data_IF_063499305303
#
_entry.id   IF_063499305303
#
_cell.length_a   1.000
_cell.length_b   1.000
_cell.length_c   1.000
_cell.angle_alpha   90.00
_cell.angle_beta   90.00
_cell.angle_gamma   90.00
#
_symmetry.space_group_name_H-M   'P 1'
#
loop_
_entity.id
_entity.type
_entity.pdbx_description
1 polymer ?
#
# COMPACT_ATOMS: atom_id res chain seq x y z
N UNK A 1 -13.59 6.33 9.53
CA UNK A 1 -12.62 8.05 9.17
C UNK A 1 -12.98 8.07 7.69
N UNK A 2 -13.72 9.30 6.99
CA UNK A 2 -13.88 9.14 6.07
C UNK A 2 -12.75 9.57 5.06
N UNK A 3 -12.75 8.57 3.82
CA UNK A 3 -11.37 9.19 2.94
C UNK A 3 -11.62 10.40 2.83
N UNK A 4 -10.44 11.26 2.69
CA UNK A 4 -10.29 12.61 3.02
C UNK A 4 -10.15 13.08 1.43
N UNK A 5 -11.36 13.85 1.28
CA UNK A 5 -11.75 14.29 -0.33
C UNK A 5 -10.54 14.71 -1.32
N UNK A 6 -9.21 15.38 -0.78
CA UNK A 6 -8.09 15.69 -1.34
C UNK A 6 -7.53 14.61 -2.41
N UNK A 7 -7.82 13.01 -1.56
CA UNK A 7 -7.59 11.83 -2.08
C UNK A 7 -8.52 11.20 -2.93
N UNK A 8 -9.67 11.62 -2.81
CA UNK A 8 -11.17 11.21 -3.30
C UNK A 8 -11.16 11.44 -4.92
N UNK A 9 -10.32 12.61 -4.90
CA UNK A 9 -10.41 13.44 -6.23
C UNK A 9 -9.47 12.97 -7.96
N UNK A 10 -8.74 12.54 -6.96
CA UNK A 10 -8.11 11.59 -7.72
C UNK A 10 -7.69 10.37 -8.10
N UNK A 11 -8.96 9.46 -7.33
CA UNK A 11 -8.87 8.00 -8.03
C UNK A 11 -10.42 7.42 -8.08
N UNK A 12 -10.75 7.57 -9.52
CA UNK A 12 -12.09 6.62 -9.86
C UNK A 12 -11.37 5.39 -9.95
N UNK A 13 -11.75 4.55 -9.09
CA UNK A 13 -11.14 3.40 -8.81
C UNK A 13 -12.32 2.06 -9.13
N UNK A 14 -13.07 2.63 -10.63
CA UNK A 14 -14.76 1.65 -10.88
C UNK A 14 -14.03 0.76 -11.31
N UNK A 15 -14.33 -0.45 -11.46
CA UNK A 15 -14.24 -1.43 -12.02
C UNK A 15 -12.55 -2.49 -11.82
N UNK A 16 -11.79 -1.31 -10.95
CA UNK A 16 -10.18 -2.28 -10.60
C UNK A 16 -10.17 -3.42 -10.08
N UNK A 17 -9.22 -4.28 -10.01
CA UNK A 17 -9.26 -5.31 -9.42
C UNK A 17 -7.66 -4.66 -8.67
N UNK A 18 -8.08 -4.67 -7.18
CA UNK A 18 -7.42 -4.21 -6.08
C UNK A 18 -6.55 -5.23 -5.52
N UNK A 19 -5.51 -4.36 -5.02
CA UNK A 19 -4.84 -5.32 -4.18
C UNK A 19 -4.14 -4.50 -3.16
N UNK A 20 -4.56 -4.57 -1.75
CA UNK A 20 -4.14 -3.77 -0.60
C UNK A 20 -2.66 -4.67 0.41
N UNK A 21 -1.96 -4.06 0.61
CA UNK A 21 -1.17 -4.94 1.08
C UNK A 21 -0.64 -3.73 2.51
N UNK A 22 -1.02 -4.77 3.18
CA UNK A 22 -1.24 -4.76 4.93
C UNK A 22 -2.64 -3.77 5.19
N UNK A 23 -3.58 -5.01 4.62
CA UNK A 23 -4.94 -4.44 4.86
C UNK A 23 -5.37 -3.93 6.46
N UNK A 24 -4.67 -4.49 7.37
CA UNK A 24 -4.77 -4.35 8.72
C UNK A 24 -6.42 -3.99 9.14
N UNK A 25 -7.06 -3.15 9.39
CA UNK A 25 -8.33 -2.76 9.30
C UNK A 25 -9.07 -2.89 8.56
N UNK A 26 -8.36 -2.93 7.50
CA UNK A 26 -9.69 -2.78 6.32
C UNK A 26 -9.64 -1.38 5.72
N UNK A 27 -8.79 -0.19 6.21
CA UNK A 27 -9.18 1.46 6.13
C UNK A 27 -9.08 1.47 4.50
N UNK A 28 -7.78 1.03 4.01
CA UNK A 28 -7.91 1.59 2.28
C UNK A 28 -8.20 0.48 1.55
N UNK A 29 -9.08 -0.42 1.86
CA UNK A 29 -9.72 -1.26 1.03
C UNK A 29 -11.50 -0.96 1.55
N UNK A 30 -11.71 -0.22 2.57
CA UNK A 30 -12.96 0.53 2.20
C UNK A 30 -13.00 1.30 1.65
N UNK A 31 -12.40 2.49 1.59
CA UNK A 31 -12.06 3.73 0.48
C UNK A 31 -11.65 2.75 -0.86
N UNK A 32 -11.30 1.71 -1.48
CA UNK A 32 -11.80 1.50 -2.41
C UNK A 32 -12.45 1.05 -2.75
N UNK A 33 -13.60 0.40 -2.21
CA UNK A 33 -14.96 -0.25 -2.18
C UNK A 33 -15.82 0.85 -2.51
N UNK A 34 -15.89 1.97 -1.64
CA UNK A 34 -16.45 3.60 -1.58
C UNK A 34 -16.12 4.09 -3.38
N UNK A 35 -14.98 4.01 -3.68
CA UNK A 35 -14.51 3.80 -5.02
C UNK A 35 -14.74 3.04 -6.00
N UNK A 36 -15.53 2.23 -5.50
CA UNK A 36 -15.83 0.74 -6.84
C UNK A 36 -15.25 0.35 -7.16
N UNK A 37 -14.66 -0.58 -6.28
CA UNK A 37 -13.62 -0.91 -6.70
C UNK A 37 -14.33 -2.43 -7.10
N UNK A 38 -13.84 -3.42 -8.09
CA UNK A 38 -14.79 -4.34 -8.45
C UNK A 38 -14.32 -5.46 -7.71
N UNK A 39 -13.02 -5.95 -6.78
CA UNK A 39 -12.90 -7.14 -5.66
C UNK A 39 -11.45 -6.55 -5.11
N UNK A 40 -10.84 -6.66 -3.96
CA UNK A 40 -10.03 -6.08 -3.20
C UNK A 40 -9.35 -7.50 -3.11
N UNK A 41 -7.81 -8.44 -3.08
CA UNK A 41 -7.26 -8.92 -2.50
C UNK A 41 -6.09 -8.28 -1.45
N UNK A 42 -6.54 -8.80 0.20
CA UNK A 42 -6.60 -8.06 1.52
C UNK A 42 -5.13 -8.98 1.64
N UNK A 43 -3.91 -8.37 1.83
CA UNK A 43 -2.76 -9.11 2.06
C UNK A 43 -2.28 -8.89 3.30
N UNK A 44 -2.47 -9.83 4.57
CA UNK A 44 -1.26 -9.36 6.10
C UNK A 44 -0.88 -10.35 6.63
N UNK A 45 0.13 -10.19 7.05
CA UNK A 45 0.78 -10.97 8.37
C UNK A 45 0.79 -11.32 9.34
N UNK A 46 -0.67 -10.54 9.52
CA UNK A 46 -1.37 -10.52 10.84
C UNK A 46 -2.79 -11.53 10.44
N UNK A 47 -3.49 -11.88 11.89
CA UNK A 47 -4.78 -12.37 11.39
C UNK A 47 -5.93 -11.78 12.54
N UNK A 48 -6.78 -11.44 12.22
CA UNK A 48 -7.93 -11.15 12.63
C UNK A 48 -8.13 -9.95 12.81
N UNK A 49 -7.40 -9.26 12.47
CA UNK A 49 -7.31 -7.36 12.43
C UNK A 49 -7.95 -6.75 11.95
N UNK A 50 -8.47 -7.47 10.63
CA UNK A 50 -9.43 -6.68 9.56
C UNK A 50 -10.97 -6.87 10.42
N UNK A 51 -11.80 -5.80 9.90
CA UNK A 51 -13.21 -5.22 10.51
C UNK A 51 -14.07 -6.12 9.69
N UNK A 52 -15.23 -6.61 10.89
CA UNK A 52 -16.18 -7.59 10.43
C UNK A 52 -16.91 -6.87 9.03
N UNK A 53 -17.29 -5.98 8.64
CA UNK A 53 -17.64 -5.73 7.90
C UNK A 53 -17.04 -5.69 6.29
N UNK A 54 -15.47 -5.66 6.24
CA UNK A 54 -14.78 -5.49 5.59
C UNK A 54 -14.63 -7.29 4.92
N UNK A 55 -14.05 -7.82 6.12
CA UNK A 55 -14.21 -9.42 6.40
C UNK A 55 -15.21 -10.16 5.25
N UNK A 56 -16.35 -9.42 5.83
CA UNK A 56 -17.74 -10.40 4.93
C UNK A 56 -18.05 -9.96 3.93
N UNK A 57 -17.49 -8.69 3.42
CA UNK A 57 -18.51 -8.18 2.06
C UNK A 57 -17.11 -9.30 0.70
N UNK A 58 -18.09 -9.68 0.28
CA UNK A 58 -18.18 -10.03 -0.95
C UNK A 58 -17.12 -10.13 -2.19
N UNK A 59 -16.78 -8.66 -2.51
CA UNK A 59 -15.72 -8.00 -3.25
C UNK A 59 -14.10 -7.83 -2.41
N UNK A 60 -14.17 -8.81 -0.78
CA UNK A 60 -12.91 -8.74 -0.63
C UNK A 60 -12.06 -10.33 -0.07
N UNK A 61 -11.51 -10.97 -0.61
CA UNK A 61 -10.62 -11.87 -0.32
C UNK A 61 -9.25 -11.51 0.17
N UNK A 62 -9.28 -12.21 1.08
CA UNK A 62 -8.21 -12.01 2.85
C UNK A 62 -7.02 -13.33 2.43
N UNK A 63 -6.23 -12.76 2.55
CA UNK A 63 -4.96 -13.34 2.59
C UNK A 63 -3.95 -13.02 3.84
N UNK A 64 -4.73 -13.70 5.07
CA UNK A 64 -4.28 -13.05 6.28
C UNK A 64 -3.00 -14.55 6.73
N UNK A 65 -1.49 -14.37 7.50
CA UNK A 65 -0.75 -14.88 8.07
C UNK A 65 0.33 -14.72 6.29
N UNK A 66 -0.02 -13.95 5.85
CA UNK A 66 1.09 -14.11 4.49
C UNK A 66 1.65 -12.88 3.95
N UNK A 67 3.15 -12.98 4.12
CA UNK A 67 3.76 -12.84 3.49
C UNK A 67 3.61 -12.20 2.13
N UNK A 68 3.72 -11.01 1.44
CA UNK A 68 3.46 -10.35 0.33
C UNK A 68 4.84 -11.05 -0.51
N UNK A 69 6.05 -11.13 -0.09
CA UNK A 69 7.29 -11.34 -0.58
C UNK A 69 7.31 -12.82 -1.63
N UNK A 70 5.98 -13.61 -0.63
CA UNK A 70 5.86 -15.35 -0.97
C UNK A 70 4.56 -15.79 -2.28
N UNK A 71 3.74 -14.77 -1.92
CA UNK A 71 2.66 -14.57 -2.87
C UNK A 71 2.68 -14.85 -3.94
N UNK A 72 2.31 -15.30 -4.94
CA UNK A 72 2.18 -16.26 -6.29
C UNK A 72 0.97 -15.50 -6.90
N UNK A 73 0.92 -15.02 -7.97
CA UNK A 73 -0.11 -15.30 -8.98
C UNK A 73 -0.99 -16.04 -8.87
N UNK A 74 -0.50 -17.40 -8.68
CA UNK A 74 -1.34 -18.41 -9.35
C UNK A 74 -2.09 -18.51 -7.76
N UNK A 75 -1.56 -18.24 -6.65
CA UNK A 75 -2.10 -17.94 -5.03
C UNK A 75 -3.40 -16.99 -5.17
N UNK A 76 -3.58 -15.89 -5.82
CA UNK A 76 -4.59 -15.61 -5.96
C UNK A 76 -5.82 -15.76 -7.15
N UNK A 77 -5.49 -16.44 -8.47
CA UNK A 77 -6.30 -17.27 -9.25
C UNK A 77 -6.88 -18.57 -8.86
N UNK A 78 -6.28 -19.06 -7.36
CA UNK A 78 -6.92 -20.10 -7.07
C UNK A 78 -8.62 -19.56 -6.26
N UNK A 79 -8.46 -18.52 -5.85
CA UNK A 79 -9.24 -17.67 -4.94
C UNK A 79 -10.41 -17.06 -6.31
N UNK A 80 -10.16 -16.40 -7.55
CA UNK A 80 -10.91 -15.26 -8.21
C UNK A 80 -9.90 -15.58 -9.67
N UNK A 81 -10.44 -15.60 -11.04
CA UNK A 81 -9.95 -16.05 -12.34
C UNK A 81 -9.58 -14.39 -12.60
N UNK A 82 -9.42 -13.26 -11.79
CA UNK A 82 -8.73 -12.27 -12.10
C UNK A 82 -7.92 -11.62 -11.43
N UNK A 83 -6.45 -11.14 -12.13
CA UNK A 83 -5.73 -10.43 -11.56
C UNK A 83 -5.66 -9.15 -11.15
N UNK A 84 -4.36 -8.38 -9.99
CA UNK A 84 -4.96 -7.27 -9.67
C UNK A 84 -4.25 -6.65 -10.75
N UNK A 85 -5.19 -5.43 -11.04
CA UNK A 85 -4.22 -4.20 -11.86
C UNK A 85 -3.76 -2.73 -11.40
N UNK A 86 -4.44 -2.80 -9.64
CA UNK A 86 -4.33 -1.43 -8.83
C UNK A 86 -3.50 -1.83 -7.44
N UNK A 87 -2.44 -1.07 -6.89
CA UNK A 87 -2.24 -1.53 -5.56
C UNK A 87 -2.30 -0.42 -4.91
N UNK A 88 -2.65 -0.88 -3.63
CA UNK A 88 -2.64 -0.03 -2.22
C UNK A 88 -1.42 -0.76 -1.66
N UNK A 89 -0.76 -0.01 -0.50
CA UNK A 89 0.08 -0.29 0.36
C UNK A 89 0.51 0.27 1.57
N UNK A 90 0.28 -0.07 1.98
CA UNK A 90 0.38 0.43 3.88
C UNK A 90 1.28 -0.47 5.04
N UNK A 91 2.58 -0.71 4.76
CA UNK A 91 2.92 -1.49 4.92
C UNK A 91 3.69 -0.86 6.26
N UNK A 92 3.76 -1.54 7.71
CA UNK A 92 4.26 -1.38 9.03
C UNK A 92 5.79 -2.46 9.50
N UNK A 93 6.59 -1.70 10.31
CA UNK A 93 7.64 -2.31 10.65
C UNK A 93 8.64 -3.50 9.39
N UNK A 94 8.23 -2.95 7.98
CA UNK A 94 9.04 -3.24 6.96
C UNK A 94 9.38 -2.07 5.65
N UNK A 95 10.29 -1.87 5.31
CA UNK A 95 10.57 -1.18 3.96
C UNK A 95 9.58 -1.43 2.89
N UNK A 96 9.19 -0.77 2.41
CA UNK A 96 8.35 -0.50 1.29
C UNK A 96 9.49 -1.05 -0.11
N UNK A 97 11.09 -0.43 -0.21
CA UNK A 97 11.86 -1.77 -1.10
C UNK A 97 12.22 -2.79 -0.89
N UNK A 98 11.51 -3.36 0.17
CA UNK A 98 11.40 -5.20 0.24
C UNK A 98 10.68 -5.86 -0.80
N UNK A 99 9.46 -5.02 -0.67
CA UNK A 99 8.33 -5.44 -1.59
C UNK A 99 8.10 -5.33 -3.05
N UNK A 100 8.51 -4.05 -3.51
CA UNK A 100 8.36 -3.59 -5.09
C UNK A 100 8.36 -5.08 -6.05
N UNK A 101 9.32 -5.85 -5.64
CA UNK A 101 9.42 -6.61 -6.99
C UNK A 101 7.98 -7.75 -7.08
N UNK A 102 7.84 -7.80 -5.37
CA UNK A 102 6.74 -8.93 -4.96
C UNK A 102 5.10 -8.44 -5.62
N UNK A 103 5.46 -7.01 -5.56
CA UNK A 103 4.19 -6.15 -5.94
C UNK A 103 3.96 -6.31 -7.21
N UNK A 104 5.33 -6.19 -8.02
CA UNK A 104 5.15 -6.03 -9.66
C UNK A 104 4.95 -7.30 -10.21
N UNK A 105 5.41 -8.43 -9.40
CA UNK A 105 5.25 -9.88 -10.02
C UNK A 105 3.63 -9.99 -9.76
N UNK A 106 2.62 -9.70 -9.03
CA UNK A 106 1.35 -9.65 -8.97
C UNK A 106 0.46 -9.36 -10.00
N UNK A 107 1.33 -8.27 -10.45
CA UNK A 107 -0.01 -7.26 -11.23
C UNK A 107 0.13 -7.55 -12.58
N UNK A 108 -1.21 -7.45 -13.33
CA UNK A 108 -1.36 -7.31 -14.58
C UNK A 108 -2.00 -6.11 -15.49
N UNK A 109 -1.75 -5.78 -16.70
CA UNK A 109 -2.31 -4.82 -17.47
C UNK A 109 -1.39 -3.83 -17.81
N UNK A 110 -2.14 -2.81 -18.82
CA UNK A 110 -1.19 -2.48 -19.54
C UNK A 110 -1.25 -0.95 -18.71
N UNK A 111 -2.08 -0.50 -17.35
CA UNK A 111 -2.35 0.74 -17.04
C UNK A 111 -2.40 0.28 -15.36
N UNK A 112 -0.92 -0.28 -14.60
CA UNK A 112 -0.64 -0.52 -13.64
C UNK A 112 -0.32 1.13 -12.82
N UNK A 113 -1.12 1.12 -11.36
CA UNK A 113 -1.11 2.41 -10.88
C UNK A 113 -0.67 1.59 -9.44
N UNK A 114 -0.63 2.28 -8.39
CA UNK A 114 -0.58 2.14 -6.90
C UNK A 114 -0.48 3.54 -5.98
N UNK A 115 -0.71 3.60 -5.18
CA UNK A 115 -0.47 4.41 -4.07
C UNK A 115 0.55 3.36 -2.61
N UNK A 116 1.27 4.20 -2.54
CA UNK A 116 2.34 3.16 -1.50
C UNK A 116 2.34 4.54 -0.39
N UNK A 117 1.76 4.20 0.77
CA UNK A 117 2.18 4.95 1.90
C UNK A 117 3.97 4.58 2.71
N UNK A 118 4.66 6.03 2.10
CA UNK A 118 5.96 6.21 2.87
C UNK A 118 5.95 6.41 4.36
N UNK A 119 6.86 5.88 5.41
CA UNK A 119 6.75 5.26 6.55
C UNK A 119 8.46 5.72 6.47
N UNK A 120 8.67 6.94 6.77
CA UNK A 120 10.23 6.97 7.32
C UNK A 120 10.66 6.51 8.37
N UNK A 121 10.11 6.07 8.90
CA UNK A 121 10.53 5.00 10.14
C UNK A 121 10.97 4.13 10.02
N UNK A 122 10.34 2.97 8.76
CA UNK A 122 10.66 1.92 8.65
C UNK A 122 11.45 1.82 7.27
N UNK A 123 11.76 3.26 6.89
CA UNK A 123 12.93 3.10 5.42
C UNK A 123 14.14 3.81 5.89
N UNK A 124 14.14 4.37 7.13
CA UNK A 124 15.64 5.18 7.29
C UNK A 124 16.57 3.79 8.45
N UNK A 125 17.62 4.10 8.51
CA UNK A 125 18.15 3.61 9.42
C UNK A 125 17.76 3.60 11.25
N UNK A 126 18.04 2.73 12.08
CA UNK A 126 17.60 2.73 13.15
C UNK A 126 18.17 3.83 14.06
N UNK A 127 19.72 4.54 13.74
CA UNK A 127 20.14 5.31 13.71
C UNK A 127 19.43 6.65 14.01
N UNK A 128 18.52 6.83 13.13
CA UNK A 128 17.77 7.86 12.68
C UNK A 128 16.70 8.24 13.24
N UNK A 129 16.30 6.95 13.85
CA UNK A 129 14.97 7.29 14.50
C UNK A 129 15.28 8.03 15.92
N UNK A 130 14.39 8.07 16.33
CA UNK A 130 14.37 9.27 17.64
C UNK A 130 14.05 8.08 18.54
N UNK A 131 13.87 8.35 20.14
CA UNK A 131 13.37 7.67 21.16
C UNK A 131 12.25 8.07 20.91
N UNK A 132 11.10 6.81 21.26
CA UNK A 132 9.83 6.99 20.72
C UNK A 132 9.10 6.33 19.43
N UNK A 133 10.34 6.23 18.63
CA UNK A 133 10.27 5.53 16.80
C UNK A 133 9.76 6.57 16.21
N UNK A 134 10.25 8.12 16.17
CA UNK A 134 9.63 9.19 15.82
C UNK A 134 11.03 9.72 14.66
N UNK A 135 10.62 9.58 13.18
CA UNK A 135 12.26 10.24 12.82
C UNK A 135 11.33 11.92 12.78
N UNK A 136 12.67 12.97 13.41
CA UNK A 136 12.54 14.38 13.67
C UNK A 136 12.83 14.61 12.98
N UNK A 137 13.82 14.94 12.00
CA UNK A 137 15.00 15.78 11.28
C UNK A 137 14.33 15.50 9.75
N UNK A 138 14.32 16.80 9.23
CA UNK A 138 13.70 16.67 7.53
C UNK A 138 14.58 16.03 6.50
N UNK A 139 15.68 15.93 6.99
CA UNK A 139 16.83 15.34 5.93
C UNK A 139 16.38 13.69 5.79
N UNK A 140 16.04 13.24 7.33
CA UNK A 140 15.77 12.03 7.53
C UNK A 140 14.85 11.60 6.40
N UNK A 141 13.40 12.30 6.63
CA UNK A 141 12.01 12.25 5.98
C UNK A 141 12.73 12.48 3.79
N UNK A 142 13.06 13.38 3.56
CA UNK A 142 13.80 13.42 2.16
C UNK A 142 14.63 12.03 1.88
N UNK A 143 15.52 11.62 2.63
CA UNK A 143 16.16 10.07 2.07
C UNK A 143 15.42 9.37 2.10
N UNK A 144 13.99 9.04 3.39
CA UNK A 144 13.27 7.91 3.32
C UNK A 144 12.86 8.06 1.59
N UNK A 145 12.39 9.26 1.31
CA UNK A 145 11.13 9.05 0.09
C UNK A 145 12.20 8.98 -0.88
N UNK A 146 13.43 9.63 -0.88
CA UNK A 146 14.51 9.21 -2.49
C UNK A 146 14.66 7.47 -2.65
N UNK A 147 14.66 7.20 -1.46
CA UNK A 147 15.26 5.75 -1.29
C UNK A 147 14.20 4.90 -1.99
N UNK A 148 12.69 5.30 -1.71
CA UNK A 148 11.57 4.31 -1.95
C UNK A 148 11.59 4.76 -3.27
N UNK A 149 11.44 5.80 -3.79
CA UNK A 149 11.62 6.63 -5.46
C UNK A 149 12.54 5.84 -6.34
N UNK A 150 14.23 5.69 -5.67
CA UNK A 150 14.95 4.83 -6.63
C UNK A 150 14.93 3.75 -6.75
N UNK A 151 14.27 2.77 -5.55
CA UNK A 151 14.12 1.42 -5.33
C UNK A 151 12.48 0.91 -6.55
N UNK A 152 11.70 1.92 -6.17
CA UNK A 152 10.44 1.89 -7.22
C UNK A 152 10.92 1.90 -8.67
N UNK A 153 11.88 2.75 -9.15
CA UNK A 153 12.63 3.23 -10.66
C UNK A 153 13.24 1.71 -10.85
N UNK A 154 13.44 1.28 -9.80
CA UNK A 154 15.03 -0.08 -10.47
C UNK A 154 13.51 -1.30 -10.54
N UNK A 155 12.17 -1.20 -10.29
CA UNK A 155 11.32 -2.42 -10.97
C UNK A 155 10.21 -1.73 -11.91
N UNK A 156 10.67 -0.91 -12.50
CA UNK A 156 9.77 -0.01 -13.69
C UNK A 156 8.57 0.84 -13.00
N UNK A 157 8.75 1.23 -11.88
CA UNK A 157 7.65 2.27 -11.15
C UNK A 157 8.26 3.85 -11.22
N UNK A 158 7.09 4.70 -12.43
CA UNK A 158 7.43 5.80 -12.26
C UNK A 158 6.30 6.59 -11.09
N UNK A 159 7.03 7.65 -10.32
CA UNK A 159 6.14 8.51 -9.39
C UNK A 159 5.25 9.31 -10.64
N UNK A 160 4.31 9.69 -10.33
CA UNK A 160 3.13 10.81 -10.47
C UNK A 160 2.70 11.73 -9.92
N UNK A 161 2.64 11.36 -8.79
CA UNK A 161 2.56 12.05 -7.67
C UNK A 161 3.43 12.10 -6.26
N UNK A 162 3.22 12.85 -4.94
CA UNK A 162 3.52 12.80 -4.02
C UNK A 162 3.19 13.84 -2.79
N UNK A 163 2.33 13.02 -2.27
CA UNK A 163 1.68 14.60 -0.97
C UNK A 163 2.30 13.95 0.22
N UNK A 164 2.10 14.97 1.22
CA UNK A 164 2.08 14.83 2.64
C UNK A 164 0.69 14.22 3.25
N UNK A 165 0.67 13.12 4.33
CA UNK A 165 -0.52 12.44 4.41
C UNK A 165 -1.15 13.03 5.46
N UNK A 166 -2.32 13.75 5.29
CA UNK A 166 -3.46 14.70 5.94
C UNK A 166 -3.66 14.07 7.72
N UNK A 167 -3.18 12.41 7.18
CA UNK A 167 -2.89 11.66 8.87
C UNK A 167 -1.63 11.69 9.41
N UNK A 168 -1.51 11.67 10.43
CA UNK A 168 -0.06 11.43 11.25
C UNK A 168 -0.12 10.16 11.74
N UNK A 169 0.70 9.57 11.57
CA UNK A 169 1.05 7.77 12.15
C UNK A 169 0.95 8.40 13.86
N UNK A 170 0.66 6.42 14.09
CA UNK A 170 0.15 6.51 16.19
C UNK A 170 0.97 7.32 16.66
N UNK A 171 2.26 7.01 16.56
CA UNK A 171 3.85 7.65 17.05
C UNK A 171 4.40 9.00 17.32
N UNK A 172 3.09 9.87 16.08
CA UNK A 172 3.62 11.22 15.69
C UNK A 172 4.49 11.45 14.22
N UNK A 173 4.53 10.66 13.70
CA UNK A 173 5.38 10.61 12.30
C UNK A 173 4.51 11.21 11.05
N UNK A 174 5.13 12.04 10.33
CA UNK A 174 4.50 12.42 9.10
C UNK A 174 4.69 11.15 8.36
N UNK A 175 3.96 10.62 7.26
CA UNK A 175 3.76 9.70 6.57
C UNK A 175 3.79 10.50 5.12
N UNK A 176 4.19 10.00 3.78
CA UNK A 176 3.55 10.59 2.43
C UNK A 176 3.31 9.53 1.73
N UNK A 177 2.12 9.90 0.85
CA UNK A 177 1.29 8.84 -0.17
C UNK A 177 2.37 9.86 -1.41
N UNK A 178 2.47 8.32 -2.20
CA UNK A 178 3.06 8.22 -3.46
C UNK A 178 2.54 7.65 -4.47
N UNK A 179 1.89 8.47 -5.16
CA UNK A 179 1.08 7.84 -6.38
C UNK A 179 2.24 7.41 -7.60
N UNK A 180 1.88 5.67 -7.72
CA UNK A 180 3.00 5.55 -8.96
C UNK A 180 1.98 4.75 -10.25
N UNK A 181 2.82 4.82 -11.12
CA UNK A 181 2.82 3.69 -12.25
C UNK A 181 3.83 3.32 -12.57
N UNK A 182 3.33 1.80 -12.95
CA UNK A 182 4.08 0.86 -13.53
C UNK A 182 4.12 0.60 -15.14
N UNK A 183 5.30 0.78 -15.47
CA UNK A 183 5.40 0.53 -16.95
C UNK A 183 4.98 -0.48 -18.04
#
# INVERSE_FOLDING_TARGET
QPCSSAASDVYKRQDKICIDVGISTGGFTDCLLQQGAKLVYGIDVGYGQTDWKIRNNPKVILFERTNIRNLKPHDLLSRSDELPNFVVADLSFISLRLVFKSISNLLVGNSIEGIFLIKPQFEVGKDKVSKGGVVRNPKFHTEAIESVICTAKSFEWSIKNLIASPLVGPAGNHEYLAWMCLK
#
